data_IF_549498974446
#
_entry.id   IF_549498974446
#
_cell.length_a   1.000
_cell.length_b   1.000
_cell.length_c   1.000
_cell.angle_alpha   90.00
_cell.angle_beta   90.00
_cell.angle_gamma   90.00
#
_symmetry.space_group_name_H-M   'P 1'
#
loop_
_entity.id
_entity.type
_entity.pdbx_description
1 polymer ?
#
# COMPACT_ATOMS: atom_id res chain seq x y z
N UNK A 1 17.84 -28.90 3.99
CA UNK A 1 16.65 -28.89 3.02
C UNK A 1 16.56 -27.36 3.08
N UNK A 2 16.15 -26.08 2.46
CA UNK A 2 16.07 -24.85 2.46
C UNK A 2 14.84 -25.01 2.50
N UNK A 3 13.29 -24.64 3.79
CA UNK A 3 12.62 -24.48 3.22
C UNK A 3 11.85 -22.98 2.84
N UNK A 4 11.42 -22.77 1.79
CA UNK A 4 11.27 -22.03 0.95
C UNK A 4 9.47 -21.27 1.65
N UNK A 5 9.12 -19.97 2.03
CA UNK A 5 8.12 -19.69 2.28
C UNK A 5 7.48 -19.45 0.63
N UNK A 6 6.30 -19.25 1.09
CA UNK A 6 5.61 -19.12 0.18
C UNK A 6 5.28 -17.75 -0.55
N UNK A 7 5.75 -16.70 0.25
CA UNK A 7 5.82 -15.57 -0.71
C UNK A 7 7.51 -14.89 -0.67
N UNK A 8 8.39 -16.27 -0.39
CA UNK A 8 9.81 -15.49 -0.18
C UNK A 8 10.09 -14.74 -1.83
N UNK A 9 11.03 -13.93 -1.63
CA UNK A 9 11.44 -13.05 -2.69
C UNK A 9 9.63 -11.68 -3.51
N UNK A 10 8.87 -12.23 -3.19
CA UNK A 10 7.76 -10.89 -3.49
C UNK A 10 7.40 -9.96 -2.32
N UNK A 11 7.20 -8.91 -3.29
CA UNK A 11 7.28 -7.24 -2.24
C UNK A 11 5.44 -7.11 -3.03
N UNK A 12 5.18 -7.03 -1.82
CA UNK A 12 3.51 -6.55 -1.28
C UNK A 12 3.44 -5.00 -0.79
N UNK A 13 2.33 -4.20 -2.43
CA UNK A 13 2.27 -2.81 -1.57
C UNK A 13 0.69 -3.18 -0.44
N UNK A 14 0.80 -2.75 0.60
CA UNK A 14 -0.69 -2.56 1.31
C UNK A 14 -0.97 -0.82 0.92
N UNK A 15 -2.06 -0.39 0.35
CA UNK A 15 -2.80 0.73 0.67
C UNK A 15 -4.01 1.00 1.74
N UNK A 16 -4.06 1.80 2.65
CA UNK A 16 -4.64 1.69 3.71
C UNK A 16 -4.71 3.21 4.33
N UNK A 17 -5.89 4.25 3.68
CA UNK A 17 -6.58 5.19 4.57
C UNK A 17 -7.55 5.12 5.77
N UNK A 18 -7.65 6.30 6.48
CA UNK A 18 -9.49 6.39 6.98
C UNK A 18 -10.57 6.43 6.23
N UNK A 19 -11.55 5.90 5.97
CA UNK A 19 -13.01 6.08 5.54
C UNK A 19 -14.07 6.25 5.73
N UNK A 20 -14.45 7.53 5.23
CA UNK A 20 -15.99 7.93 5.48
C UNK A 20 -16.95 7.11 6.21
N UNK A 21 -17.06 5.78 5.51
CA UNK A 21 -18.39 4.95 5.74
C UNK A 21 -17.94 3.80 7.05
N UNK A 22 -16.88 4.01 7.49
CA UNK A 22 -16.70 3.12 8.32
C UNK A 22 -17.73 3.34 9.80
N UNK A 23 -17.52 4.61 9.90
CA UNK A 23 -18.94 4.28 11.12
C UNK A 23 -20.31 3.95 10.69
N UNK A 24 -20.47 4.05 9.79
CA UNK A 24 -21.71 3.73 8.90
C UNK A 24 -21.90 1.99 8.87
N UNK A 25 -21.07 1.00 8.43
CA UNK A 25 -20.62 -0.11 8.60
C UNK A 25 -20.36 -0.96 9.73
N UNK A 26 -20.52 0.06 10.56
CA UNK A 26 -20.56 -0.70 12.22
C UNK A 26 -18.25 -0.97 12.97
N UNK A 27 -17.84 0.02 12.26
CA UNK A 27 -16.16 -0.10 11.96
C UNK A 27 -15.83 1.33 12.92
N UNK A 28 -14.87 0.99 13.16
CA UNK A 28 -13.65 2.35 13.78
C UNK A 28 -12.38 2.17 13.19
N UNK A 29 -11.72 3.17 13.50
CA UNK A 29 -10.51 3.27 13.19
C UNK A 29 -9.06 1.82 13.75
N UNK A 30 -9.77 0.89 15.14
CA UNK A 30 -9.39 0.09 15.47
C UNK A 30 -9.42 -1.45 14.58
N UNK A 31 -10.53 -1.12 14.02
CA UNK A 31 -10.95 -1.84 12.46
C UNK A 31 -10.06 -2.14 11.71
N UNK A 32 -9.15 -1.13 11.33
CA UNK A 32 -8.86 -0.94 9.77
C UNK A 32 -6.98 -0.86 10.72
N UNK A 33 -6.14 -0.93 11.74
CA UNK A 33 -5.46 -1.00 12.38
C UNK A 33 -5.27 -2.36 12.89
N UNK A 34 -6.49 -3.14 12.91
CA UNK A 34 -5.93 -4.84 13.24
C UNK A 34 -6.12 -5.46 11.70
N UNK A 35 -7.02 -5.10 11.05
CA UNK A 35 -6.36 -5.49 9.60
C UNK A 35 -5.06 -5.31 9.07
N UNK A 36 -4.56 -3.69 8.99
CA UNK A 36 -3.24 -3.46 8.61
C UNK A 36 -2.27 -4.64 9.08
N UNK A 37 -2.43 -4.76 10.35
CA UNK A 37 -1.83 -5.47 11.52
C UNK A 37 -1.98 -7.46 11.07
N UNK A 38 -3.12 -7.49 11.09
CA UNK A 38 -3.20 -8.84 10.39
C UNK A 38 -2.43 -9.12 8.62
N UNK A 39 -2.87 -8.39 8.06
CA UNK A 39 -1.99 -8.26 6.58
C UNK A 39 -0.94 -8.10 6.89
N UNK A 40 0.06 -7.09 7.64
CA UNK A 40 1.20 -7.34 7.53
C UNK A 40 1.75 -8.92 8.34
N UNK A 41 1.21 -9.26 9.29
CA UNK A 41 1.54 -10.18 10.27
C UNK A 41 1.80 -11.48 8.86
N UNK A 42 0.88 -11.80 8.37
CA UNK A 42 0.41 -13.18 7.55
C UNK A 42 1.92 -12.89 6.12
N UNK A 43 1.98 -11.93 5.68
CA UNK A 43 2.44 -11.76 4.81
C UNK A 43 4.07 -11.56 5.19
N UNK A 44 4.41 -11.15 6.16
CA UNK A 44 5.55 -11.26 6.73
C UNK A 44 5.69 -12.46 6.93
N UNK A 45 5.22 -13.30 7.90
CA UNK A 45 5.18 -14.45 8.13
C UNK A 45 5.57 -15.18 7.24
N UNK A 46 5.25 -15.23 5.93
CA UNK A 46 5.07 -15.80 4.99
C UNK A 46 6.30 -15.57 3.56
N UNK A 47 7.36 -14.98 4.48
CA UNK A 47 8.58 -14.31 3.56
C UNK A 47 8.64 -13.28 2.52
N UNK A 48 7.48 -12.84 2.41
CA UNK A 48 7.13 -11.56 1.82
C UNK A 48 7.85 -10.10 2.23
N UNK A 49 8.36 -9.27 1.28
CA UNK A 49 8.61 -7.94 1.89
C UNK A 49 7.26 -6.85 1.68
N UNK A 50 7.29 -6.12 2.51
CA UNK A 50 5.95 -5.47 2.18
C UNK A 50 6.41 -3.72 1.88
N UNK A 51 5.90 -2.89 1.47
CA UNK A 51 5.78 -1.72 1.07
C UNK A 51 4.42 -0.73 1.35
N UNK A 52 4.91 0.40 1.90
CA UNK A 52 4.07 1.15 2.12
C UNK A 52 4.60 2.42 1.87
N UNK A 53 3.71 3.64 1.84
CA UNK A 53 4.03 5.03 1.32
C UNK A 53 3.26 6.01 2.66
N UNK A 54 3.90 5.72 3.86
CA UNK A 54 3.48 6.70 4.73
C UNK A 54 4.43 7.83 5.22
N UNK A 55 3.55 8.87 6.04
CA UNK A 55 4.02 10.12 6.97
C UNK A 55 5.00 9.91 7.28
N UNK A 56 4.93 8.81 8.52
CA UNK A 56 5.97 8.75 9.96
C UNK A 56 5.30 9.48 10.54
N UNK A 57 4.07 9.72 10.65
CA UNK A 57 3.43 10.00 11.97
C UNK A 57 3.33 9.78 13.16
N UNK A 58 3.14 10.08 14.03
CA UNK A 58 2.93 9.47 15.52
C UNK A 58 1.86 8.75 15.09
N UNK A 59 1.61 7.61 15.78
CA UNK A 59 -0.15 6.42 15.64
C UNK A 59 -0.31 6.58 14.11
N UNK A 60 0.67 6.83 12.89
CA UNK A 60 0.08 6.33 11.86
C UNK A 60 0.79 4.71 11.90
N UNK A 61 -0.11 3.88 10.72
CA UNK A 61 0.40 2.54 9.80
C UNK A 61 1.85 2.56 9.76
N UNK A 62 2.61 3.42 9.89
CA UNK A 62 3.95 2.85 9.41
C UNK A 62 4.94 2.20 10.65
N UNK A 63 4.56 2.70 11.85
CA UNK A 63 5.27 2.47 13.31
C UNK A 63 4.62 0.80 13.55
N UNK A 64 2.84 0.56 13.22
CA UNK A 64 2.46 -0.24 13.49
C UNK A 64 3.75 -1.48 12.45
N UNK A 65 3.92 -1.54 10.92
CA UNK A 65 4.25 -1.72 10.59
C UNK A 65 5.39 -2.51 10.71
N UNK A 66 6.49 -1.03 11.63
CA UNK A 66 8.09 -1.39 12.12
C UNK A 66 8.21 -2.12 12.55
N UNK A 67 7.17 -1.80 14.08
CA UNK A 67 7.36 -2.86 15.18
C UNK A 67 7.20 -4.45 14.47
N UNK A 68 5.91 -5.27 13.75
CA UNK A 68 5.78 -6.07 12.83
C UNK A 68 6.70 -6.54 12.27
N UNK A 69 7.25 -5.68 11.94
CA UNK A 69 9.07 -6.13 10.99
C UNK A 69 9.83 -6.76 11.87
N UNK A 70 10.01 -5.74 13.03
CA UNK A 70 10.99 -5.76 13.59
C UNK A 70 10.88 -7.31 14.19
N UNK A 71 9.80 -7.98 14.69
CA UNK A 71 9.28 -9.20 15.33
C UNK A 71 9.75 -10.43 14.17
N UNK A 72 9.40 -10.15 13.18
CA UNK A 72 9.03 -11.32 12.14
C UNK A 72 10.53 -11.22 11.29
N UNK A 73 11.43 -10.44 12.08
CA UNK A 73 13.36 -10.72 11.91
C UNK A 73 13.43 -12.23 11.78
N UNK A 74 13.62 -12.23 10.10
CA UNK A 74 14.43 -14.27 9.90
C UNK A 74 15.31 -14.16 10.61
N UNK A 75 15.54 -15.33 12.02
CA UNK A 75 16.83 -15.91 12.50
C UNK A 75 18.01 -17.16 11.46
N UNK A 76 17.50 -16.59 9.97
CA UNK A 76 18.02 -17.23 9.18
C UNK A 76 19.27 -16.32 9.11
N UNK A 77 20.64 -17.14 9.45
CA UNK A 77 21.93 -16.91 8.99
C UNK A 77 22.24 -16.58 7.64
N UNK A 78 22.42 -15.61 7.09
CA UNK A 78 23.15 -14.64 6.19
C UNK A 78 22.37 -13.73 5.27
N UNK A 79 20.79 -13.82 5.41
CA UNK A 79 19.84 -13.00 4.79
C UNK A 79 19.51 -11.91 5.98
N UNK A 80 19.84 -10.61 5.46
CA UNK A 80 20.08 -8.95 6.12
C UNK A 80 18.80 -8.38 5.40
N UNK A 81 17.60 -9.09 5.07
CA UNK A 81 16.72 -8.92 3.98
C UNK A 81 15.45 -8.20 5.40
N UNK A 82 15.44 -7.13 5.16
CA UNK A 82 14.20 -5.93 5.96
C UNK A 82 13.12 -6.39 5.03
N UNK A 83 11.93 -6.47 6.32
CA UNK A 83 10.75 -6.90 6.17
C UNK A 83 10.09 -6.03 5.21
N UNK A 84 10.54 -4.75 5.57
CA UNK A 84 9.39 -4.04 5.28
C UNK A 84 10.45 -2.80 5.26
N UNK A 85 9.81 -2.14 3.18
CA UNK A 85 10.54 -0.75 3.07
C UNK A 85 9.39 0.38 2.81
N UNK A 86 9.24 1.48 3.87
CA UNK A 86 8.99 3.06 3.68
C UNK A 86 9.22 3.56 2.73
N UNK A 87 8.07 3.95 1.75
CA UNK A 87 8.64 5.18 0.88
C UNK A 87 8.07 6.34 1.49
N UNK A 88 9.02 7.77 1.71
CA UNK A 88 8.35 8.99 1.77
C UNK A 88 8.52 9.66 0.68
N UNK A 89 7.08 10.53 -0.02
CA UNK A 89 7.15 11.16 -0.54
C UNK A 89 8.07 12.43 -0.41
N UNK A 90 8.58 13.29 -1.99
CA UNK A 90 8.73 14.62 -1.96
C UNK A 90 7.98 15.49 -0.98
N UNK A 91 6.73 15.70 -0.51
CA UNK A 91 6.19 16.61 -0.35
C UNK A 91 6.25 16.53 1.61
N UNK A 92 6.22 15.15 1.90
CA UNK A 92 6.44 15.11 3.13
C UNK A 92 8.04 14.94 3.86
N UNK A 93 8.79 14.58 3.05
CA UNK A 93 10.32 14.57 3.21
C UNK A 93 11.02 16.36 3.52
N UNK A 94 10.42 17.08 2.92
CA UNK A 94 10.61 18.59 2.31
C UNK A 94 10.71 19.61 3.46
N UNK A 95 9.52 18.92 4.12
CA UNK A 95 8.52 19.92 5.50
C UNK A 95 9.40 19.82 6.39
N UNK A 96 9.84 18.52 6.50
CA UNK A 96 10.70 18.06 8.06
C UNK A 96 11.94 18.50 8.18
N UNK A 97 12.65 18.67 9.33
CA UNK A 97 14.31 19.02 9.19
C UNK A 97 15.19 17.86 9.25
N UNK A 98 16.01 18.21 8.57
CA UNK A 98 17.06 17.30 8.14
C UNK A 98 17.36 15.82 9.27
N UNK A 99 17.39 16.55 10.21
CA UNK A 99 17.97 15.54 11.44
C UNK A 99 16.26 14.61 12.06
N UNK A 100 15.41 15.11 11.57
CA UNK A 100 14.02 14.27 11.78
C UNK A 100 14.19 13.34 11.38
N UNK A 101 14.68 13.64 9.70
CA UNK A 101 14.80 12.20 9.03
C UNK A 101 15.99 11.51 9.18
N UNK A 102 16.87 11.84 10.14
CA UNK A 102 17.70 11.21 10.63
C UNK A 102 18.18 10.41 11.75
N UNK A 103 17.10 10.47 12.67
CA UNK A 103 15.89 10.25 13.41
C UNK A 103 15.85 9.10 12.97
N UNK A 104 14.35 9.47 12.58
CA UNK A 104 13.61 8.44 11.57
C UNK A 104 14.41 7.31 10.98
N UNK A 105 15.51 7.04 10.22
CA UNK A 105 16.12 6.64 9.55
C UNK A 105 16.91 5.36 10.40
N UNK A 106 17.66 6.21 11.68
CA UNK A 106 18.32 5.19 12.72
C UNK A 106 17.40 4.70 13.72
N UNK A 107 16.05 4.95 13.49
CA UNK A 107 14.66 4.49 14.49
C UNK A 107 14.48 3.22 13.92
N UNK A 108 14.68 3.14 12.56
CA UNK A 108 14.72 2.28 11.26
C UNK A 108 15.52 1.54 11.16
N UNK A 109 16.80 1.50 11.83
CA UNK A 109 17.51 0.61 11.90
C UNK A 109 17.65 -1.04 11.90
N UNK A 110 17.80 -1.87 10.98
CA UNK A 110 17.78 -3.00 11.17
C UNK A 110 16.49 -3.99 11.21
N UNK A 111 15.40 -3.05 11.36
CA UNK A 111 13.76 -3.48 11.10
C UNK A 111 13.41 -3.38 9.64
N UNK A 112 13.44 -1.64 9.05
CA UNK A 112 12.72 -1.35 7.99
C UNK A 112 13.84 -0.54 7.12
N UNK A 113 13.70 -0.76 6.03
CA UNK A 113 14.26 0.63 4.84
C UNK A 113 13.40 1.61 4.62
N UNK A 114 13.85 2.98 4.91
CA UNK A 114 13.39 4.03 4.47
C UNK A 114 14.11 4.57 3.13
N UNK A 115 13.15 5.00 2.37
CA UNK A 115 13.63 5.61 0.88
C UNK A 115 12.66 6.91 0.77
N UNK A 116 13.77 7.70 0.43
CA UNK A 116 13.16 9.21 -0.15
C UNK A 116 12.66 9.06 -1.21
N UNK A 117 11.84 10.09 -2.01
CA UNK A 117 11.81 9.94 -3.12
C UNK A 117 11.89 11.78 -3.67
N UNK A 118 12.45 12.13 -4.66
CA UNK A 118 12.05 13.33 -5.11
C UNK A 118 10.91 13.70 -5.89
N UNK A 119 11.00 15.36 -5.92
CA UNK A 119 9.69 15.48 -6.66
C UNK A 119 9.29 14.63 -8.22
N UNK A 120 10.31 13.81 -9.06
CA UNK A 120 10.32 13.20 -9.99
C UNK A 120 9.87 11.50 -9.90
N UNK A 121 9.73 11.37 -8.31
CA UNK A 121 10.45 9.81 -8.16
C UNK A 121 11.13 9.22 -7.95
N UNK A 122 12.59 10.09 -7.76
CA UNK A 122 14.15 9.43 -8.13
C UNK A 122 14.08 9.05 -6.63
N UNK A 123 15.00 7.63 -6.32
CA UNK A 123 15.62 8.10 -4.84
C UNK A 123 16.64 8.76 -4.67
N UNK A 124 16.38 9.58 -3.49
CA UNK A 124 17.64 10.66 -2.90
C UNK A 124 18.00 10.22 -1.34
N UNK A 125 19.19 9.94 -1.61
CA UNK A 125 19.90 9.73 0.02
C UNK A 125 19.67 10.70 0.94
N UNK A 126 19.86 10.50 2.33
CA UNK A 126 20.04 11.40 3.67
C UNK A 126 20.77 12.40 3.08
N UNK A 127 22.15 12.75 2.82
CA UNK A 127 23.29 13.55 2.27
C UNK A 127 22.95 14.23 1.33
N UNK A 128 21.82 13.82 0.38
CA UNK A 128 21.60 14.58 -0.98
C UNK A 128 20.07 15.92 -0.27
N UNK A 129 19.30 14.67 0.46
CA UNK A 129 18.11 15.60 1.23
C UNK A 129 18.96 16.43 1.96
N UNK A 130 20.12 16.85 2.65
CA UNK A 130 20.67 17.25 3.82
C UNK A 130 20.74 18.63 2.87
N UNK A 131 21.32 18.62 1.76
CA UNK A 131 21.63 20.01 1.26
C UNK A 131 20.67 20.74 0.28
N UNK A 132 19.17 20.47 0.71
CA UNK A 132 17.87 20.67 0.06
C UNK A 132 16.96 21.48 1.17
N UNK A 133 16.65 22.78 1.48
CA UNK A 133 16.08 23.75 1.78
C UNK A 133 14.69 23.32 2.21
N UNK A 134 14.46 22.89 3.86
CA UNK A 134 13.60 22.60 4.05
C UNK A 134 12.41 23.49 4.14
N UNK A 135 11.00 23.16 3.76
CA UNK A 135 9.91 24.21 3.33
C UNK A 135 8.54 23.69 3.57
N UNK A 136 7.43 24.68 3.64
CA UNK A 136 6.19 23.82 3.41
C UNK A 136 5.72 23.87 2.04
N UNK A 137 5.36 22.48 1.48
CA UNK A 137 5.16 21.86 0.16
C UNK A 137 3.86 23.01 -0.25
N UNK A 138 4.46 23.34 -2.10
CA UNK A 138 2.98 23.42 -2.49
C UNK A 138 1.73 22.98 -3.09
N UNK A 139 0.88 23.02 -3.10
CA UNK A 139 -0.09 22.25 -4.02
C UNK A 139 0.35 21.37 -5.03
N UNK A 140 1.05 22.09 -5.67
CA UNK A 140 1.93 21.38 -6.97
C UNK A 140 2.79 20.27 -6.70
N UNK A 141 3.50 20.61 -5.57
CA UNK A 141 4.80 19.14 -5.22
C UNK A 141 3.53 18.53 -4.36
N UNK A 142 2.82 18.62 -3.57
CA UNK A 142 1.78 17.60 -2.83
C UNK A 142 1.11 16.44 -3.90
N UNK A 143 0.43 17.39 -5.49
CA UNK A 143 -0.04 16.36 -6.40
C UNK A 143 1.01 15.59 -7.25
N UNK A 144 2.25 15.99 -7.66
CA UNK A 144 3.07 15.82 -8.36
C UNK A 144 3.88 14.72 -7.47
N UNK A 145 4.47 15.02 -6.09
CA UNK A 145 5.59 14.20 -5.21
C UNK A 145 4.63 13.02 -4.76
N UNK A 146 3.14 12.88 -4.81
CA UNK A 146 2.61 11.56 -4.19
C UNK A 146 2.51 10.85 -5.57
N UNK A 147 1.94 11.25 -6.81
CA UNK A 147 1.92 10.68 -7.90
C UNK A 147 2.99 9.85 -8.56
N UNK A 148 4.42 10.56 -8.26
CA UNK A 148 5.52 10.14 -8.56
C UNK A 148 5.67 8.99 -7.46
N UNK A 149 5.68 9.05 -6.38
CA UNK A 149 6.02 7.69 -5.71
C UNK A 149 5.30 6.49 -5.52
N UNK A 150 3.90 7.09 -5.76
CA UNK A 150 2.85 5.58 -5.98
C UNK A 150 3.07 5.10 -7.40
N UNK A 151 3.88 5.66 -8.65
CA UNK A 151 4.47 5.32 -9.47
C UNK A 151 5.13 4.65 -9.06
N UNK A 152 6.39 5.04 -8.54
CA UNK A 152 8.19 4.43 -8.63
C UNK A 152 7.73 3.31 -7.31
N UNK A 153 6.43 3.25 -7.15
CA UNK A 153 6.14 1.75 -6.13
C UNK A 153 5.33 0.81 -6.70
N UNK A 154 5.06 0.86 -7.83
CA UNK A 154 4.35 -0.02 -8.80
C UNK A 154 5.40 -0.56 -9.10
N UNK A 155 6.62 -0.24 -9.94
CA UNK A 155 7.66 -0.78 -10.39
C UNK A 155 8.15 -1.56 -9.31
N UNK A 156 8.33 -1.61 -8.44
CA UNK A 156 8.62 -2.21 -7.11
C UNK A 156 7.95 -2.98 -6.56
N UNK A 157 6.60 -3.45 -7.04
CA UNK A 157 5.59 -3.92 -5.98
C UNK A 157 5.35 -5.29 -7.12
N UNK A 158 4.83 -6.67 -6.56
CA UNK A 158 4.56 -7.19 -7.47
C UNK A 158 3.02 -8.25 -7.17
N UNK A 159 2.08 -7.17 -6.32
CA UNK A 159 0.93 -7.40 -5.82
C UNK A 159 0.56 -5.90 -4.96
N UNK A 160 -0.60 -5.31 -5.18
CA UNK A 160 -1.57 -4.32 -4.07
C UNK A 160 -2.94 -4.88 -3.60
N UNK A 161 -2.44 -4.58 -2.41
CA UNK A 161 -3.96 -4.99 -0.95
C UNK A 161 -4.19 -3.65 -1.05
N UNK A 162 -5.64 -3.49 -1.36
CA UNK A 162 -6.19 -1.67 -1.09
C UNK A 162 -7.45 -1.98 0.34
N UNK A 163 -6.89 -1.04 1.10
CA UNK A 163 -8.56 -1.04 2.18
C UNK A 163 -8.74 0.03 2.45
N UNK A 164 -10.28 0.64 2.52
CA UNK A 164 -10.90 1.91 3.51
C UNK A 164 -10.36 2.92 2.08
N UNK A 165 -10.28 4.18 2.48
CA UNK A 165 -9.33 5.43 1.97
C UNK A 165 -10.44 6.38 2.35
N UNK A 166 -9.84 7.62 1.90
CA UNK A 166 -10.46 8.88 2.24
C UNK A 166 -11.13 9.21 0.27
N UNK A 167 -12.08 9.68 0.52
CA UNK A 167 -12.65 10.26 -0.86
C UNK A 167 -13.04 11.26 -0.80
N UNK A 168 -13.17 12.58 0.45
CA UNK A 168 -12.78 13.52 0.61
C UNK A 168 -11.61 14.06 1.04
N UNK A 169 -11.28 15.24 1.06
CA UNK A 169 -10.15 16.43 1.75
C UNK A 169 -8.73 15.37 1.65
N UNK A 170 -8.51 14.78 0.97
CA UNK A 170 -7.12 13.96 0.16
C UNK A 170 -6.09 14.96 -0.54
N UNK A 171 -5.18 14.64 -0.67
CA UNK A 171 -4.11 15.22 -1.25
C UNK A 171 -3.72 14.58 -2.87
N UNK A 172 -3.97 15.56 -3.95
CA UNK A 172 -3.21 14.58 -5.15
C UNK A 172 -4.62 15.32 -6.02
N UNK A 173 -4.44 14.88 -7.30
CA UNK A 173 -5.39 15.08 -8.17
C UNK A 173 -6.44 14.14 -7.93
N UNK A 174 -6.31 13.34 -7.26
CA UNK A 174 -7.53 12.06 -7.15
C UNK A 174 -7.42 11.07 -5.71
N UNK A 175 -8.36 10.31 -5.59
CA UNK A 175 -8.18 9.75 -4.13
C UNK A 175 -6.90 8.89 -4.13
N UNK A 176 -5.99 9.12 -3.25
CA UNK A 176 -4.43 8.11 -2.94
C UNK A 176 -4.87 6.84 -3.53
N UNK A 177 -5.88 6.03 -2.66
CA UNK A 177 -6.02 3.97 -3.10
C UNK A 177 -6.78 4.44 -3.83
N UNK A 178 -7.24 5.06 -5.12
CA UNK A 178 -7.85 5.31 -6.08
C UNK A 178 -6.77 5.47 -7.43
N UNK A 179 -5.69 6.60 -7.18
CA UNK A 179 -4.54 6.22 -8.51
C UNK A 179 -3.76 4.98 -8.07
N UNK A 180 -3.30 4.57 -7.00
CA UNK A 180 -2.57 3.68 -6.67
C UNK A 180 -3.44 2.35 -7.31
N UNK A 181 -4.62 2.30 -7.02
CA UNK A 181 -5.17 1.34 -8.07
C UNK A 181 -5.62 1.02 -9.25
N UNK A 182 -5.61 2.34 -10.15
CA UNK A 182 -5.07 2.73 -11.16
C UNK A 182 -3.92 2.05 -11.71
N UNK A 183 -3.03 2.24 -11.07
CA UNK A 183 -1.59 2.20 -11.66
C UNK A 183 -1.25 0.77 -11.83
N UNK A 184 -1.93 0.06 -10.39
CA UNK A 184 -2.19 -1.57 -10.89
C UNK A 184 -2.96 -2.27 -11.31
N UNK A 185 -4.12 -1.86 -12.03
CA UNK A 185 -4.70 -2.01 -13.12
C UNK A 185 -4.39 -1.43 -14.49
N UNK A 186 -3.81 -0.48 -14.65
CA UNK A 186 -3.25 -0.27 -15.80
C UNK A 186 -1.24 -1.20 -16.22
N UNK A 187 -0.74 -1.29 -14.92
CA UNK A 187 0.51 -2.18 -15.21
C UNK A 187 0.13 -3.47 -14.59
N UNK A 188 -0.94 -3.92 -15.22
CA UNK A 188 -1.84 -5.44 -14.55
C UNK A 188 -1.02 -5.85 -13.85
N UNK A 189 -0.54 -5.17 -12.82
CA UNK A 189 -0.02 -6.25 -11.32
C UNK A 189 -1.81 -6.26 -10.45
N UNK A 190 -1.29 -7.58 -9.85
CA UNK A 190 -2.21 -8.05 -8.97
C UNK A 190 -2.65 -7.11 -8.23
N UNK A 191 -4.00 -6.59 -8.17
CA UNK A 191 -4.88 -6.43 -7.18
C UNK A 191 -6.08 -6.64 -6.30
N UNK A 192 -6.10 -6.90 -5.23
CA UNK A 192 -6.64 -7.38 -3.98
C UNK A 192 -7.43 -5.81 -3.35
N UNK A 193 -8.65 -5.86 -3.76
CA UNK A 193 -9.68 -5.26 -3.19
C UNK A 193 -10.28 -5.49 -1.92
N UNK A 194 -10.11 -4.87 -0.44
CA UNK A 194 -11.38 -4.44 0.30
C UNK A 194 -12.34 -3.75 0.52
N UNK A 195 -13.03 -4.21 -0.01
CA UNK A 195 -14.02 -3.03 0.01
C UNK A 195 -14.99 -2.82 1.07
N UNK A 196 -14.98 -4.25 1.97
CA UNK A 196 -15.61 -4.01 3.25
C UNK A 196 -15.41 -2.99 4.40
N UNK A 197 -14.58 -2.29 3.76
CA UNK A 197 -14.20 -0.90 5.07
C UNK A 197 -14.30 0.38 4.79
N UNK A 198 -15.32 0.21 3.27
CA UNK A 198 -15.89 0.99 2.38
C UNK A 198 -14.63 2.23 1.63
N UNK A 199 -14.97 3.53 1.62
CA UNK A 199 -14.11 4.59 1.14
C UNK A 199 -13.99 3.97 -0.29
N UNK A 200 -12.85 4.62 -0.59
CA UNK A 200 -12.20 4.70 -2.06
C UNK A 200 -11.95 3.16 -2.68
N UNK A 201 -11.59 2.76 -1.62
CA UNK A 201 -11.28 1.23 -2.09
C UNK A 201 -12.78 0.40 -2.68
N UNK A 202 -13.66 0.76 -1.61
CA UNK A 202 -15.18 -0.18 -2.70
C UNK A 202 -15.69 1.05 -3.88
N UNK A 203 -15.59 2.02 -3.87
CA UNK A 203 -15.75 3.07 -4.80
C UNK A 203 -14.90 2.41 -6.49
N UNK A 204 -13.83 1.69 -6.02
CA UNK A 204 -13.14 0.65 -7.17
C UNK A 204 -13.49 -0.13 -7.84
N UNK A 205 -14.02 -0.79 -6.61
CA UNK A 205 -14.74 -1.92 -6.51
C UNK A 205 -16.24 -2.01 -7.27
N UNK A 206 -16.70 -0.89 -6.58
CA UNK A 206 -18.20 -1.00 -7.79
C UNK A 206 -17.73 -0.57 -9.27
N UNK A 207 -16.74 0.32 -9.00
CA UNK A 207 -15.96 1.24 -10.33
C UNK A 207 -16.05 -0.14 -11.98
N UNK A 208 -15.55 -1.20 -11.46
CA UNK A 208 -14.97 -2.32 -12.39
C UNK A 208 -16.12 -3.24 -12.57
N UNK A 209 -16.78 -2.76 -11.63
CA UNK A 209 -18.17 -4.11 -11.55
C UNK A 209 -17.92 -4.74 -11.25
N UNK A 210 -16.76 -5.33 -10.05
CA UNK A 210 -16.74 -6.50 -8.87
C UNK A 210 -17.97 -6.48 -7.88
N UNK A 211 -17.84 -5.11 -7.60
CA UNK A 211 -19.77 -5.03 -7.03
C UNK A 211 -20.68 -3.90 -7.18
N UNK A 212 -22.01 -4.31 -7.03
CA UNK A 212 -22.91 -3.61 -7.89
C UNK A 212 -23.00 -2.24 -6.83
N UNK A 213 -22.83 -0.89 -7.58
CA UNK A 213 -22.74 0.01 -6.83
C UNK A 213 -24.24 0.64 -6.28
N UNK A 214 -24.42 0.72 -5.16
CA UNK A 214 -25.96 1.48 -4.59
C UNK A 214 -25.81 3.18 -4.60
N UNK A 215 -24.69 3.30 -4.10
CA UNK A 215 -24.61 4.97 -4.56
C UNK A 215 -23.21 5.01 -5.39
N UNK A 216 -23.48 5.81 -6.39
CA UNK A 216 -21.96 6.38 -6.95
C UNK A 216 -21.63 7.97 -6.30
N UNK A 217 -20.53 7.90 -5.56
CA UNK A 217 -19.90 9.30 -5.50
C UNK A 217 -19.21 9.49 -6.81
N UNK A 218 -19.45 10.81 -7.12
CA UNK A 218 -18.25 11.37 -8.02
C UNK A 218 -17.05 11.96 -7.41
N UNK A 219 -15.99 11.73 -7.52
CA UNK A 219 -14.56 12.13 -7.62
C UNK A 219 -13.50 11.71 -8.66
N UNK A 220 -13.13 12.69 -8.80
CA UNK A 220 -11.71 13.35 -10.46
C UNK A 220 -11.28 11.86 -10.49
N UNK A 221 -11.72 11.55 -11.77
CA UNK A 221 -10.77 10.28 -12.50
C UNK A 221 -11.65 9.38 -11.70
N UNK A 222 -12.91 8.80 -11.45
CA UNK A 222 -13.57 7.72 -11.24
C UNK A 222 -13.82 7.10 -12.74
N UNK A 223 -13.80 7.96 -13.49
CA UNK A 223 -14.24 7.94 -14.95
C UNK A 223 -13.08 6.78 -15.86
N UNK A 224 -12.08 6.90 -15.20
CA UNK A 224 -10.77 5.86 -15.91
C UNK A 224 -10.83 4.84 -15.81
N UNK A 225 -12.11 4.71 -14.08
CA UNK A 225 -12.06 2.76 -14.20
C UNK A 225 -12.91 2.21 -15.03
N UNK A 226 -13.50 3.16 -15.93
CA UNK A 226 -14.85 2.14 -16.70
C UNK A 226 -14.12 1.36 -18.28
N UNK A 227 -12.83 1.83 -18.52
CA UNK A 227 -12.03 0.75 -19.48
C UNK A 227 -11.75 -0.30 -18.49
N UNK A 228 -11.92 -0.70 -17.32
CA UNK A 228 -11.95 -1.84 -16.81
C UNK A 228 -12.93 -2.58 -16.39
N UNK A 229 -12.98 -3.73 -15.75
CA UNK A 229 -13.59 -5.05 -14.94
C UNK A 229 -13.05 -5.73 -14.10
N UNK A 230 -13.92 -6.18 -13.51
CA UNK A 230 -12.95 -7.37 -12.38
C UNK A 230 -12.03 -8.30 -12.62
N UNK A 231 -11.82 -8.96 -14.14
CA UNK A 231 -11.21 -9.71 -14.93
C UNK A 231 -9.61 -9.01 -14.55
N UNK A 232 -9.72 -7.67 -14.56
CA UNK A 232 -8.26 -6.78 -14.46
C UNK A 232 -7.29 -6.94 -13.26
N UNK A 233 -8.14 -7.47 -12.34
CA UNK A 233 -7.55 -7.45 -11.09
C UNK A 233 -6.47 -8.70 -11.17
N UNK A 234 -6.31 -9.45 -11.95
CA UNK A 234 -5.63 -10.25 -12.35
C UNK A 234 -4.69 -11.11 -10.82
N UNK A 235 -5.72 -11.31 -9.87
CA UNK A 235 -5.30 -11.61 -8.44
C UNK A 235 -5.33 -13.17 -8.34
N UNK A 236 -5.60 -13.86 -9.38
CA UNK A 236 -5.37 -15.42 -9.23
C UNK A 236 -7.03 -15.84 -8.43
N UNK A 237 -7.98 -14.57 -7.95
CA UNK A 237 -9.44 -15.00 -7.23
C UNK A 237 -10.46 -15.25 -8.21
N UNK A 238 -11.45 -16.02 -8.28
CA UNK A 238 -12.86 -16.07 -9.27
C UNK A 238 -13.68 -14.75 -8.78
N UNK A 239 -14.44 -14.58 -9.60
CA UNK A 239 -15.32 -13.50 -9.78
C UNK A 239 -16.15 -13.49 -8.57
N UNK A 240 -16.33 -14.46 -7.91
CA UNK A 240 -17.36 -15.08 -6.49
C UNK A 240 -16.27 -14.57 -5.70
N UNK A 241 -14.55 -14.81 -5.46
CA UNK A 241 -13.77 -14.75 -4.29
C UNK A 241 -13.62 -13.43 -4.27
N UNK A 242 -13.46 -12.69 -5.62
CA UNK A 242 -13.24 -11.23 -5.10
C UNK A 242 -14.55 -10.28 -4.96
N UNK A 243 -16.08 -10.82 -5.17
CA UNK A 243 -16.98 -10.16 -4.69
C UNK A 243 -17.09 -10.36 -2.85
N UNK A 244 -16.77 -11.63 -2.67
CA UNK A 244 -16.48 -12.05 -1.10
C UNK A 244 -15.68 -11.04 -0.74
N UNK A 245 -14.56 -10.93 -0.89
CA UNK A 245 -13.11 -10.17 -0.38
C UNK A 245 -13.56 -8.22 -0.12
N UNK A 246 -14.25 -8.08 -1.75
CA UNK A 246 -14.77 -6.64 -1.89
C UNK A 246 -15.72 -6.48 -0.45
N UNK A 247 -16.42 -7.52 -0.31
CA UNK A 247 -17.99 -6.88 0.93
C UNK A 247 -17.22 -6.99 1.87
N UNK A 248 -16.14 -8.12 2.28
CA UNK A 248 -16.36 -8.88 3.81
C UNK A 248 -15.43 -7.35 4.50
N UNK A 249 -16.08 -7.26 5.93
CA UNK A 249 -14.99 -6.35 6.80
C UNK A 249 -14.19 -7.34 7.53
N UNK A 250 -14.38 -8.55 7.04
CA UNK A 250 -13.70 -9.63 8.31
C UNK A 250 -11.87 -9.71 8.12
N UNK A 251 -11.20 -9.17 9.04
CA UNK A 251 -9.77 -9.25 8.23
C UNK A 251 -9.46 -11.20 8.20
N UNK A 252 -10.11 -12.09 9.06
CA UNK A 252 -9.32 -13.38 8.66
C UNK A 252 -10.11 -13.96 7.55
N UNK A 253 -10.79 -13.42 6.91
CA UNK A 253 -11.46 -13.95 5.40
C UNK A 253 -11.21 -13.04 4.88
N UNK A 254 -10.34 -12.16 4.26
CA UNK A 254 -9.93 -11.63 3.39
C UNK A 254 -8.51 -12.27 3.11
N UNK A 255 -7.89 -12.25 4.20
CA UNK A 255 -6.74 -12.88 4.31
C UNK A 255 -6.30 -14.43 3.53
N UNK A 256 -7.70 -15.13 3.92
CA UNK A 256 -7.72 -16.60 3.27
C UNK A 256 -7.49 -16.47 1.97
N UNK A 257 -8.64 -15.69 1.42
CA UNK A 257 -8.46 -14.91 -0.16
C UNK A 257 -7.39 -14.05 -1.08
N UNK A 258 -6.97 -13.57 -0.07
CA UNK A 258 -5.76 -13.13 -0.36
C UNK A 258 -4.35 -13.78 -0.83
N UNK A 259 -4.34 -14.97 0.01
CA UNK A 259 -3.20 -16.11 0.35
C UNK A 259 -3.70 -16.53 -0.41
N UNK A 260 -4.52 -17.19 -1.02
CA UNK A 260 -5.19 -18.35 -2.05
C UNK A 260 -4.70 -17.59 -3.27
N UNK A 261 -5.01 -15.74 -3.50
CA UNK A 261 -5.02 -15.19 -4.52
C UNK A 261 -3.55 -15.04 -5.24
N UNK A 262 -2.68 -14.84 -3.94
CA UNK A 262 -1.46 -14.39 -3.86
C UNK A 262 -0.33 -15.39 -4.78
N UNK A 263 -0.36 -17.12 -4.07
CA UNK A 263 -0.64 -18.69 -4.48
C UNK A 263 -0.93 -18.61 -5.99
N UNK A 264 -2.14 -18.44 -6.24
CA UNK A 264 -2.75 -19.01 -7.80
C UNK A 264 -1.97 -17.54 -8.57
N UNK A 265 -1.55 -16.35 -8.53
CA UNK A 265 -1.20 -15.48 -9.05
C UNK A 265 -0.21 -15.86 -9.99
N UNK A 266 0.07 -15.66 -11.24
CA UNK A 266 1.43 -15.68 -12.34
C UNK A 266 2.34 -14.58 -11.56
N UNK A 267 2.47 -13.69 -10.40
CA UNK A 267 3.41 -12.98 -9.66
C UNK A 267 4.60 -12.85 -10.93
N UNK A 268 4.64 -12.25 -11.38
CA UNK A 268 6.17 -12.17 -12.35
C UNK A 268 7.29 -12.66 -11.99
N UNK A 269 8.19 -13.30 -12.41
CA UNK A 269 9.30 -13.65 -12.20
C UNK A 269 10.53 -12.30 -12.36
N UNK A 270 11.00 -11.49 -11.14
CA UNK A 270 11.97 -10.58 -11.45
C UNK A 270 13.57 -11.61 -11.67
N UNK A 271 13.65 -10.81 -12.67
CA UNK A 271 15.39 -11.62 -12.66
C UNK A 271 16.23 -10.37 -11.75
N UNK A 272 16.56 -11.35 -10.75
CA UNK A 272 17.62 -11.33 -9.54
C UNK A 272 18.66 -10.79 -10.75
N UNK A 273 19.31 -9.09 -10.57
CA UNK A 273 20.19 -8.89 -11.31
C UNK A 273 21.26 -9.22 -10.13
#
# INVERSE_FOLDING_TARGET
MSYQELLDNRTIAVSTSESPDMAELGLDDEHLRDAMAEIARHTLALGAKLVYGGDLRVGGFSNLLFELAARYRRDTIGDDKLGVTNYLAWPIHIAKAPQELDQAATDLQGTAELRLLDIDGKEIGLEERHKLPSHPPTDLEWVKGLSAMRHTMLAETDARIILGGKVNEYKGDMPGIAEEALYSLQGKQPLYIMGGFGGCARDVAEAIGVLEAKSIRDWPGRERFSAFNGKALRNGLSSEENRVLATTPYVDQAMVLILRGLRKAKLGSRQTN
#
